data_IF_991766069447
#
_entry.id   IF_991766069447
#
_cell.length_a   1.000
_cell.length_b   1.000
_cell.length_c   1.000
_cell.angle_alpha   90.00
_cell.angle_beta   90.00
_cell.angle_gamma   90.00
#
_symmetry.space_group_name_H-M   'P 1'
#
loop_
_entity.id
_entity.type
_entity.pdbx_description
1 polymer ?
#
# COMPACT_ATOMS: atom_id res chain seq x y z
N UNK A 1 -3.85 -19.91 -10.88
CA UNK A 1 -4.70 -19.51 -10.10
C UNK A 1 -5.63 -18.36 -10.90
N UNK A 2 -7.07 -19.21 -10.97
CA UNK A 2 -8.19 -18.19 -11.56
C UNK A 2 -8.33 -17.25 -10.25
N UNK A 3 -8.07 -15.78 -11.05
CA UNK A 3 -8.35 -14.58 -9.81
C UNK A 3 -10.05 -14.31 -9.75
N UNK A 4 -11.32 -14.66 -9.89
CA UNK A 4 -12.31 -14.11 -9.86
C UNK A 4 -12.48 -12.68 -9.57
N UNK A 5 -13.51 -12.38 -10.98
CA UNK A 5 -13.94 -10.49 -11.18
C UNK A 5 -13.89 -10.39 -9.77
N UNK A 6 -13.60 -8.99 -9.67
CA UNK A 6 -14.43 -8.39 -8.63
C UNK A 6 -15.93 -7.88 -8.38
N UNK A 7 -16.27 -8.03 -9.71
CA UNK A 7 -17.45 -8.61 -10.20
C UNK A 7 -18.12 -10.01 -9.27
N UNK A 8 -17.91 -10.83 -9.49
CA UNK A 8 -18.22 -11.96 -8.96
C UNK A 8 -17.96 -12.27 -7.04
N UNK A 9 -16.94 -11.66 -6.94
CA UNK A 9 -17.14 -11.43 -5.30
C UNK A 9 -18.28 -10.10 -5.15
N UNK A 10 -19.07 -9.68 -6.10
CA UNK A 10 -19.98 -8.58 -5.57
C UNK A 10 -21.34 -9.29 -5.91
N UNK A 11 -21.24 -10.24 -6.83
CA UNK A 11 -22.37 -11.29 -7.54
C UNK A 11 -22.47 -12.06 -6.28
N UNK A 12 -21.37 -12.74 -5.90
CA UNK A 12 -21.56 -13.44 -4.89
C UNK A 12 -21.99 -13.20 -2.97
N UNK A 13 -21.74 -11.61 -3.02
CA UNK A 13 -22.09 -10.79 -2.15
C UNK A 13 -23.59 -9.62 -2.40
N UNK A 14 -23.97 -9.84 -3.45
CA UNK A 14 -24.44 -9.19 -4.29
C UNK A 14 -25.81 -8.50 -3.34
N UNK A 15 -26.64 -8.95 -2.56
CA UNK A 15 -27.34 -8.80 -1.77
C UNK A 15 -27.22 -7.55 -0.67
N UNK A 16 -26.06 -7.79 0.16
CA UNK A 16 -25.73 -7.42 1.10
C UNK A 16 -24.77 -6.45 1.50
N UNK A 17 -23.89 -6.49 0.56
CA UNK A 17 -22.88 -5.08 0.67
C UNK A 17 -23.42 -3.30 0.44
N UNK A 18 -23.25 -2.70 1.50
CA UNK A 18 -23.71 -1.75 1.15
C UNK A 18 -22.56 -0.34 1.24
N UNK A 19 -21.49 -0.73 1.61
CA UNK A 19 -20.59 0.28 1.60
C UNK A 19 -18.99 -0.61 0.95
N UNK A 20 -18.00 0.84 0.16
CA UNK A 20 -17.01 0.15 -0.55
C UNK A 20 -16.26 1.45 -0.14
N UNK A 21 -14.87 1.38 0.40
CA UNK A 21 -14.38 1.74 0.89
C UNK A 21 -12.75 1.69 -0.20
N UNK A 22 -12.53 2.67 -0.68
CA UNK A 22 -11.87 3.30 -2.02
C UNK A 22 -10.88 4.23 -1.47
N UNK A 23 -9.47 3.96 -2.37
CA UNK A 23 -8.56 5.03 -2.40
C UNK A 23 -8.84 6.37 -2.95
N UNK A 24 -8.30 7.08 -2.22
CA UNK A 24 -8.59 8.30 -3.08
C UNK A 24 -6.82 9.04 -3.57
N UNK A 25 -6.05 8.73 -3.17
CA UNK A 25 -4.46 8.83 -3.63
C UNK A 25 -3.99 8.77 -4.50
N UNK A 26 -3.00 9.52 -5.38
CA UNK A 26 -3.22 9.08 -7.19
C UNK A 26 -2.44 8.11 -7.34
N UNK A 27 -2.09 7.51 -6.63
CA UNK A 27 -0.81 6.32 -7.29
C UNK A 27 -2.09 4.90 -7.09
N UNK A 28 -3.04 4.59 -6.07
CA UNK A 28 -3.86 3.30 -5.70
C UNK A 28 -4.70 3.66 -6.28
N UNK A 29 -5.55 5.14 -6.84
CA UNK A 29 -6.88 5.53 -7.14
C UNK A 29 -7.06 5.20 -8.48
N UNK A 30 -5.68 5.61 -9.58
CA UNK A 30 -5.63 4.69 -10.70
C UNK A 30 -6.23 3.60 -11.20
N UNK A 31 -5.38 2.89 -10.41
CA UNK A 31 -5.17 1.48 -10.29
C UNK A 31 -6.71 0.62 -10.12
N UNK A 32 -7.35 1.24 -8.90
CA UNK A 32 -8.55 0.59 -7.90
C UNK A 32 -9.19 1.08 -9.28
N UNK A 33 -9.71 2.84 -9.66
CA UNK A 33 -10.31 3.10 -10.77
C UNK A 33 -10.72 2.16 -12.15
N UNK A 34 -9.76 2.02 -12.38
CA UNK A 34 -9.59 0.94 -13.65
C UNK A 34 -10.21 -0.53 -13.37
N UNK A 35 -9.50 -0.93 -12.06
CA UNK A 35 -10.74 -2.77 -12.11
C UNK A 35 -12.06 -2.21 -11.31
N UNK A 36 -12.60 -1.45 -11.05
CA UNK A 36 -13.81 -0.93 -10.60
C UNK A 36 -14.54 -0.79 -11.72
N UNK A 37 -14.48 0.20 -13.04
CA UNK A 37 -14.92 -0.24 -14.22
C UNK A 37 -15.08 -0.77 -15.05
N UNK A 38 -13.83 -2.13 -14.79
CA UNK A 38 -14.06 -3.25 -15.58
C UNK A 38 -14.94 -4.37 -14.51
N UNK A 39 -15.36 -4.29 -13.48
CA UNK A 39 -16.10 -4.60 -12.97
C UNK A 39 -18.15 -4.12 -13.21
N UNK A 40 -17.98 -3.08 -13.69
CA UNK A 40 -19.03 -2.25 -14.06
C UNK A 40 -19.21 -1.42 -13.10
N UNK A 41 -18.36 -0.84 -12.31
CA UNK A 41 -18.51 -0.20 -11.62
C UNK A 41 -18.13 1.57 -12.09
N UNK A 42 -18.67 1.64 -13.15
CA UNK A 42 -17.86 3.04 -13.18
C UNK A 42 -18.17 4.34 -12.63
N UNK A 43 -17.00 5.16 -11.74
CA UNK A 43 -16.48 5.99 -10.71
C UNK A 43 -17.39 7.66 -11.44
N UNK A 44 -16.93 7.42 -13.25
CA UNK A 44 -18.05 8.69 -13.59
C UNK A 44 -19.73 8.57 -13.13
N UNK A 45 -20.14 7.96 -13.28
CA UNK A 45 -21.77 7.46 -12.76
C UNK A 45 -22.03 7.99 -11.73
N UNK A 46 -21.40 8.10 -10.53
CA UNK A 46 -21.45 8.35 -9.13
C UNK A 46 -21.64 9.76 -8.42
N UNK A 47 -22.95 9.77 -7.92
CA UNK A 47 -22.74 11.05 -7.21
C UNK A 47 -22.48 11.07 -6.49
N UNK A 48 -21.85 12.79 -6.14
CA UNK A 48 -21.41 12.86 -4.73
C UNK A 48 -22.27 13.44 -3.92
N UNK A 49 -22.28 12.89 -2.25
CA UNK A 49 -22.92 12.63 -1.64
C UNK A 49 -22.88 13.30 -0.38
N UNK A 50 -21.21 13.84 -0.14
CA UNK A 50 -20.85 14.24 0.95
C UNK A 50 -18.94 13.99 0.74
N UNK A 51 -18.50 14.86 1.56
CA UNK A 51 -16.88 14.70 1.68
C UNK A 51 -16.46 13.54 1.65
N UNK A 52 -15.59 13.14 0.95
CA UNK A 52 -15.10 11.70 0.33
C UNK A 52 -16.22 10.83 0.41
N UNK A 53 -17.55 11.48 -0.14
CA UNK A 53 -18.48 9.96 -0.17
C UNK A 53 -19.35 9.95 -1.63
N UNK A 54 -19.61 9.21 -2.38
CA UNK A 54 -20.30 9.31 -3.67
C UNK A 54 -21.51 8.11 -3.69
N UNK A 55 -22.35 8.01 -3.88
CA UNK A 55 -23.40 7.26 -4.15
C UNK A 55 -23.10 6.57 -5.95
N UNK A 56 -23.60 5.43 -5.96
CA UNK A 56 -23.23 4.57 -7.17
C UNK A 56 -24.64 3.52 -7.38
N UNK A 57 -25.31 3.01 -7.90
CA UNK A 57 -26.10 2.01 -7.91
C UNK A 57 -26.69 1.20 -6.96
N UNK A 58 -27.25 2.29 -5.91
CA UNK A 58 -27.73 1.89 -4.51
C UNK A 58 -26.21 1.35 -3.34
N UNK A 59 -24.78 1.47 -3.94
CA UNK A 59 -23.61 1.61 -3.18
C UNK A 59 -23.38 2.71 -2.34
N UNK A 60 -22.66 2.88 -1.08
CA UNK A 60 -21.81 4.20 -0.79
C UNK A 60 -20.80 3.72 -1.04
N UNK A 61 -19.78 4.84 -1.67
CA UNK A 61 -18.59 4.78 -1.89
C UNK A 61 -17.85 5.82 -0.76
N UNK A 62 -17.05 5.07 -0.04
CA UNK A 62 -16.15 6.17 0.94
C UNK A 62 -14.45 6.10 0.16
N UNK A 63 -14.23 7.58 0.00
CA UNK A 63 -13.27 7.84 -0.49
C UNK A 63 -12.13 8.19 0.52
N UNK A 64 -10.97 7.10 0.74
CA UNK A 64 -10.21 7.31 2.05
C UNK A 64 -8.24 7.48 1.34
N UNK A 65 -7.90 7.46 2.05
CA UNK A 65 -6.26 7.01 1.84
C UNK A 65 -5.58 5.13 2.28
N UNK A 66 -5.07 4.89 1.35
CA UNK A 66 -5.33 3.83 1.24
C UNK A 66 -4.87 2.96 2.72
N UNK A 67 -3.64 3.60 3.55
CA UNK A 67 -3.50 3.03 4.92
C UNK A 67 -4.53 3.45 5.77
N UNK A 68 -6.07 4.28 5.50
CA UNK A 68 -6.53 4.40 6.15
C UNK A 68 -7.62 2.90 5.83
N UNK A 69 -7.50 2.37 4.88
CA UNK A 69 -8.85 1.51 4.76
C UNK A 69 -9.47 0.42 5.44
N UNK A 70 -8.38 -0.40 6.23
CA UNK A 70 -8.70 -1.52 6.62
C UNK A 70 -9.21 -0.69 8.26
N UNK A 71 -9.04 -0.02 8.79
CA UNK A 71 -9.64 0.66 9.66
C UNK A 71 -11.15 1.12 9.74
N UNK A 72 -11.30 1.96 8.46
CA UNK A 72 -13.06 1.61 8.28
C UNK A 72 -13.40 0.85 7.48
N UNK A 73 -13.08 0.20 6.82
CA UNK A 73 -13.74 -1.30 6.74
C UNK A 73 -14.27 -1.94 8.54
N UNK A 74 -12.62 -1.54 9.21
CA UNK A 74 -13.56 -2.27 10.55
C UNK A 74 -14.54 -1.52 11.43
N UNK A 75 -14.71 -0.51 11.03
CA UNK A 75 -15.46 0.43 12.19
C UNK A 75 -16.83 0.30 11.13
N UNK A 76 -16.90 0.53 10.09
CA UNK A 76 -18.38 0.62 9.28
C UNK A 76 -18.74 -1.02 9.63
N UNK A 77 -18.04 -2.52 9.74
CA UNK A 77 -18.77 -3.76 9.91
C UNK A 77 -19.09 -3.50 11.45
N UNK A 78 -18.57 -2.94 12.44
CA UNK A 78 -18.40 -3.11 13.67
C UNK A 78 -20.85 -1.65 13.71
N UNK A 79 -20.22 -1.08 12.99
CA UNK A 79 -21.62 -0.49 13.07
C UNK A 79 -22.61 -1.56 12.03
N UNK A 80 -22.88 -2.65 12.18
CA UNK A 80 -23.08 -3.91 11.59
C UNK A 80 -23.68 -3.76 9.65
N UNK A 81 -22.73 -2.76 9.02
CA UNK A 81 -22.74 -2.88 7.64
C UNK A 81 -21.83 -4.10 7.15
N UNK A 82 -22.24 -4.19 5.48
CA UNK A 82 -21.31 -5.10 5.24
C UNK A 82 -20.90 -4.18 4.00
N UNK A 83 -19.40 -4.09 4.10
CA UNK A 83 -18.43 -3.51 3.72
C UNK A 83 -17.08 -4.10 3.37
N UNK A 84 -16.86 -3.66 1.83
CA UNK A 84 -15.58 -4.08 1.31
C UNK A 84 -14.70 -2.90 1.53
N UNK A 85 -13.23 -3.31 1.11
CA UNK A 85 -12.21 -2.04 1.28
C UNK A 85 -11.12 -2.61 0.13
N UNK A 86 -11.05 -1.56 -0.34
CA UNK A 86 -10.10 -1.42 -1.65
C UNK A 86 -8.87 -1.07 -1.04
N UNK A 87 -7.43 -1.62 -0.82
CA UNK A 87 -6.38 -1.47 -0.53
C UNK A 87 -5.56 -2.12 -1.65
N UNK A 88 -3.67 -1.35 -1.02
CA UNK A 88 -2.51 -2.35 -1.16
C UNK A 88 -2.37 -3.22 0.17
N UNK A 89 -2.01 -4.63 -0.49
CA UNK A 89 -1.51 -5.66 0.35
C UNK A 89 -0.73 -5.09 0.99
N UNK A 90 0.35 -4.26 0.77
CA UNK A 90 1.72 -3.80 1.71
C UNK A 90 0.78 -3.00 3.20
N UNK A 91 -0.03 -2.53 2.77
CA UNK A 91 -0.90 -1.71 3.76
C UNK A 91 -1.48 -2.17 4.70
N UNK A 92 -2.90 -3.54 3.83
CA UNK A 92 -3.16 -4.53 4.62
C UNK A 92 -2.14 -4.66 5.76
N UNK A 93 -0.89 -5.51 5.01
CA UNK A 93 -0.05 -6.32 6.40
C UNK A 93 0.27 -5.35 7.34
N UNK A 94 0.44 -4.14 6.91
CA UNK A 94 1.02 -3.06 7.75
C UNK A 94 0.00 -2.68 8.69
N UNK A 95 -1.20 -2.80 8.31
CA UNK A 95 -2.58 -2.64 9.77
C UNK A 95 -2.75 -4.45 10.22
N UNK A 96 -2.05 -5.28 9.88
CA UNK A 96 -2.15 -6.38 10.29
C UNK A 96 -1.48 -6.65 11.69
N UNK A 97 0.16 -5.97 11.33
CA UNK A 97 1.07 -5.99 12.06
C UNK A 97 0.86 -4.86 13.52
N UNK A 98 0.22 -4.12 13.06
CA UNK A 98 -0.41 -2.76 14.24
C UNK A 98 -1.54 -3.55 15.24
N UNK A 99 -2.18 -4.33 14.33
CA UNK A 99 -3.63 -5.00 14.93
C UNK A 99 -3.48 -6.66 15.01
N UNK A 100 -2.81 -6.92 15.07
CA UNK A 100 -2.77 -8.58 15.35
C UNK A 100 -4.15 -9.65 15.13
N UNK A 101 -4.55 -8.56 16.01
CA UNK A 101 -6.34 -9.66 16.61
C UNK A 101 -7.43 -9.02 15.66
N UNK A 102 -7.22 -8.19 14.13
CA UNK A 102 -7.87 -7.53 13.26
C UNK A 102 -8.89 -8.88 12.84
N UNK A 103 -10.06 -9.27 12.57
CA UNK A 103 -10.43 -9.77 11.70
C UNK A 103 -11.12 -9.94 10.21
N UNK A 104 -9.95 -8.77 9.24
CA UNK A 104 -10.09 -8.96 8.24
C UNK A 104 -9.91 -10.09 7.47
N UNK A 105 -10.43 -10.38 6.67
CA UNK A 105 -9.94 -11.24 5.63
C UNK A 105 -9.89 -10.71 4.05
N UNK A 106 -8.93 -10.97 3.29
CA UNK A 106 -8.93 -11.09 2.36
C UNK A 106 -9.79 -11.92 1.06
N UNK A 107 -10.69 -11.44 0.36
CA UNK A 107 -11.83 -11.91 -0.37
C UNK A 107 -11.31 -12.09 -1.76
N UNK A 108 -9.90 -11.45 -2.19
CA UNK A 108 -9.39 -11.38 -3.38
C UNK A 108 -8.29 -10.51 -3.91
N UNK A 109 -7.07 -10.83 -4.53
CA UNK A 109 -6.02 -9.88 -4.59
C UNK A 109 -6.30 -10.01 -6.61
N UNK A 110 -5.66 -8.56 -6.68
CA UNK A 110 -5.37 -8.56 -8.20
C UNK A 110 -4.02 -7.93 -8.52
N UNK A 111 -2.88 -8.71 -9.42
CA UNK A 111 -1.81 -8.26 -9.59
C UNK A 111 -2.12 -6.98 -10.28
N UNK A 112 -1.22 -6.07 -9.49
CA UNK A 112 -0.72 -4.28 -9.90
C UNK A 112 -0.03 -4.44 -11.01
N UNK A 113 -0.53 -4.56 -12.34
CA UNK A 113 0.40 -5.07 -13.22
C UNK A 113 0.14 -3.61 -13.90
N UNK A 114 1.42 -2.62 -13.87
CA UNK A 114 1.58 -1.53 -14.70
C UNK A 114 2.76 -1.29 -15.31
N UNK A 115 2.79 -0.84 -16.97
CA UNK A 115 3.98 -1.20 -17.67
C UNK A 115 4.97 0.09 -17.57
N UNK A 116 4.65 1.66 -16.72
CA UNK A 116 5.21 2.62 -16.39
C UNK A 116 5.91 2.47 -15.01
N UNK A 117 5.44 1.55 -13.91
CA UNK A 117 6.33 1.43 -12.67
C UNK A 117 7.64 0.35 -13.06
N UNK A 118 8.59 0.60 -12.24
CA UNK A 118 9.77 0.18 -12.70
C UNK A 118 10.29 -1.32 -12.35
N UNK A 119 9.13 -1.69 -12.02
CA UNK A 119 9.23 -3.25 -12.14
C UNK A 119 7.83 -4.22 -12.36
N UNK A 120 6.92 -3.05 -13.19
CA UNK A 120 5.85 -3.43 -13.37
C UNK A 120 5.06 -3.39 -12.68
N UNK A 121 4.82 -3.11 -11.17
CA UNK A 121 4.30 -2.88 -10.36
C UNK A 121 5.16 -2.38 -8.67
N UNK A 122 4.02 -1.63 -8.12
CA UNK A 122 4.75 -1.00 -7.26
C UNK A 122 5.57 -1.88 -6.14
N UNK A 123 7.21 -1.65 -5.84
CA UNK A 123 7.72 -2.11 -4.83
C UNK A 123 8.32 -1.88 -3.30
N UNK A 124 8.16 -2.24 -2.72
CA UNK A 124 8.80 -1.26 -1.23
C UNK A 124 9.87 -1.85 -1.17
N UNK A 125 11.03 -0.89 -1.09
CA UNK A 125 12.66 -1.01 -1.69
C UNK A 125 13.50 -0.25 0.12
N UNK A 126 14.66 -0.69 -0.02
CA UNK A 126 15.87 -0.48 0.60
C UNK A 126 16.29 0.85 -0.28
N UNK A 127 16.18 2.06 -0.26
CA UNK A 127 16.96 2.92 -0.81
C UNK A 127 17.94 3.64 -0.08
N UNK A 128 19.27 4.00 -1.13
CA UNK A 128 20.65 4.81 -0.47
C UNK A 128 21.08 5.25 -1.38
N UNK A 129 22.73 5.67 -1.69
CA UNK A 129 23.20 5.87 -2.65
C UNK A 129 23.99 5.23 -3.12
N UNK A 130 24.28 3.89 -2.79
CA UNK A 130 24.93 2.82 -3.44
C UNK A 130 23.54 1.91 -3.67
N UNK A 131 23.88 0.79 -4.78
CA UNK A 131 23.14 -0.48 -4.74
C UNK A 131 23.76 -1.72 -4.25
N UNK A 132 24.33 -1.70 -3.58
CA UNK A 132 25.44 -2.81 -3.37
C UNK A 132 25.30 -2.87 -1.84
N UNK A 133 24.28 -3.67 -1.42
CA UNK A 133 23.90 -4.26 -0.26
C UNK A 133 25.20 -4.43 0.81
N UNK A 134 26.80 -4.77 0.25
CA UNK A 134 27.96 -4.90 1.21
C UNK A 134 28.63 -3.41 1.70
N UNK A 135 27.86 -2.45 1.21
CA UNK A 135 28.06 -0.61 1.71
C UNK A 135 27.51 -0.64 2.66
N UNK A 136 26.37 -1.29 3.31
CA UNK A 136 25.83 -0.65 5.03
C UNK A 136 26.75 -1.13 5.65
N UNK A 137 26.89 0.40 6.25
CA UNK A 137 27.97 0.34 7.52
C UNK A 137 27.71 -0.20 9.00
N UNK A 138 28.33 -0.74 9.68
CA UNK A 138 27.79 -1.82 10.86
C UNK A 138 26.78 -0.65 11.74
N UNK A 139 26.73 0.65 11.83
CA UNK A 139 25.89 1.89 12.43
C UNK A 139 24.98 2.26 11.59
N UNK A 140 23.88 1.67 10.69
CA UNK A 140 22.92 2.07 9.47
C UNK A 140 21.78 3.06 10.75
N UNK A 141 21.85 4.60 10.15
CA UNK A 141 20.32 5.30 9.93
C UNK A 141 19.93 5.14 9.59
N UNK A 142 18.30 4.98 9.30
CA UNK A 142 17.40 4.32 8.38
C UNK A 142 16.21 5.78 8.23
N UNK A 143 16.00 6.26 7.56
CA UNK A 143 14.41 6.84 7.43
C UNK A 143 13.36 5.61 6.99
N UNK A 144 12.39 5.89 8.00
CA UNK A 144 11.46 4.96 7.81
C UNK A 144 9.64 5.25 7.72
N UNK A 145 9.16 5.40 6.16
CA UNK A 145 8.28 6.40 6.01
C UNK A 145 6.96 5.64 7.11
N UNK A 146 6.22 6.52 7.48
CA UNK A 146 4.92 5.71 8.90
C UNK A 146 4.31 5.07 8.33
N UNK A 147 3.45 4.45 6.92
CA UNK A 147 2.91 3.69 6.43
C UNK A 147 3.39 2.58 6.51
N UNK A 148 4.86 2.49 6.67
CA UNK A 148 5.60 1.10 6.86
C UNK A 148 6.61 0.66 7.47
N UNK A 149 6.06 1.93 8.64
CA UNK A 149 6.62 1.44 10.08
C UNK A 149 6.95 0.20 10.76
N UNK A 150 6.33 -1.01 10.93
CA UNK A 150 6.00 -2.18 11.49
C UNK A 150 7.07 -3.33 10.27
N UNK A 151 5.91 -3.59 9.14
CA UNK A 151 6.86 -3.59 7.77
C UNK A 151 7.97 -3.53 8.17
N UNK A 152 8.72 -2.46 8.20
CA UNK A 152 10.08 -1.70 7.74
C UNK A 152 11.04 -2.99 8.98
N UNK A 153 10.54 -2.34 10.12
CA UNK A 153 11.18 -3.28 11.27
C UNK A 153 11.02 -4.74 11.22
N UNK A 154 9.70 -5.74 10.70
CA UNK A 154 10.14 -6.65 10.31
C UNK A 154 11.29 -7.24 9.36
N UNK A 155 11.73 -6.14 8.36
CA UNK A 155 12.20 -6.51 7.62
C UNK A 155 13.90 -6.12 7.99
N UNK A 156 13.91 -5.37 8.99
CA UNK A 156 15.40 -4.82 9.38
C UNK A 156 16.10 -6.34 10.49
N UNK A 157 15.08 -6.76 11.06
CA UNK A 157 14.98 -7.56 12.08
C UNK A 157 15.38 -8.76 11.20
N UNK A 158 14.86 -9.21 10.22
CA UNK A 158 14.95 -10.57 9.73
C UNK A 158 16.09 -11.00 8.69
N UNK A 159 16.26 -9.72 7.58
CA UNK A 159 17.18 -9.33 6.65
C UNK A 159 18.63 -9.93 6.81
N UNK A 160 19.26 -11.03 6.37
CA UNK A 160 20.74 -11.24 6.94
C UNK A 160 21.64 -9.71 7.06
N UNK A 161 21.77 -9.01 5.78
CA UNK A 161 22.37 -8.13 5.54
C UNK A 161 22.18 -6.82 7.15
N UNK A 162 21.26 -7.14 7.27
CA UNK A 162 21.97 -6.10 8.97
C UNK A 162 21.70 -6.89 10.11
N UNK A 163 21.75 -8.30 10.37
CA UNK A 163 22.53 -9.17 11.63
C UNK A 163 23.81 -8.80 12.10
N UNK A 164 23.45 -8.19 13.29
CA UNK A 164 25.18 -7.72 14.10
C UNK A 164 25.29 -5.95 13.75
N UNK A 165 24.26 -5.73 13.04
CA UNK A 165 24.78 -4.33 13.24
C UNK A 165 23.54 -3.50 14.27
N UNK A 166 24.37 -2.29 14.47
CA UNK A 166 23.60 -1.65 15.38
C UNK A 166 22.82 -0.16 14.84
N UNK A 167 21.20 -0.86 14.02
CA UNK A 167 20.00 0.26 13.33
C UNK A 167 19.88 0.92 14.01
N UNK A 168 19.93 2.56 13.79
CA UNK A 168 19.07 3.69 14.01
C UNK A 168 17.91 3.88 12.86
N UNK A 169 16.79 3.76 13.48
CA UNK A 169 15.78 4.35 12.68
C UNK A 169 14.90 5.76 13.15
N UNK A 170 14.43 6.48 11.91
CA UNK A 170 13.35 7.53 12.33
C UNK A 170 12.43 7.63 11.39
N UNK A 171 11.40 7.57 11.98
CA UNK A 171 9.70 7.93 10.99
C UNK A 171 9.79 9.22 10.75
N UNK A 172 9.28 9.48 9.30
CA UNK A 172 8.72 10.29 8.57
C UNK A 172 7.48 9.99 8.08
N UNK A 173 6.72 11.06 7.33
CA UNK A 173 5.05 10.99 6.98
C UNK A 173 5.88 11.10 5.30
N UNK A 174 6.20 11.33 5.32
CA UNK A 174 7.36 12.02 3.46
C UNK A 174 7.99 12.32 3.42
N UNK A 175 8.74 12.19 2.29
CA UNK A 175 10.32 13.08 1.82
C UNK A 175 11.31 12.63 1.77
N UNK A 176 11.20 11.03 2.57
CA UNK A 176 12.33 10.34 2.96
C UNK A 176 13.82 10.29 1.97
N UNK A 177 13.92 10.50 0.47
CA UNK A 177 14.62 10.58 -0.32
C UNK A 177 15.64 11.66 -0.11
N UNK A 178 15.05 12.80 0.39
CA UNK A 178 16.03 13.71 0.32
C UNK A 178 16.55 13.57 1.90
N UNK A 179 16.14 12.50 3.08
CA UNK A 179 16.90 12.63 3.91
C UNK A 179 18.01 12.00 3.51
N UNK A 180 18.15 10.94 2.80
CA UNK A 180 19.31 10.13 2.05
C UNK A 180 19.92 11.17 1.15
N UNK A 181 19.46 11.97 0.32
CA UNK A 181 20.37 12.60 -0.30
C UNK A 181 21.27 13.70 0.08
N UNK A 182 20.59 14.12 1.63
CA UNK A 182 21.26 15.13 2.21
C UNK A 182 22.31 14.62 3.06
N UNK A 183 22.34 13.34 3.39
CA UNK A 183 23.11 12.25 4.41
C UNK A 183 22.58 12.59 5.32
N UNK A 184 21.53 12.94 6.03
CA UNK A 184 21.29 13.08 7.07
C UNK A 184 20.13 11.68 7.16
N UNK A 185 20.50 10.42 6.37
CA UNK A 185 20.06 9.33 6.63
C UNK A 185 21.03 8.77 5.53
N UNK A 186 21.45 7.29 6.05
CA UNK A 186 22.24 6.25 4.92
C UNK A 186 21.64 5.80 4.39
N UNK A 187 20.00 5.11 4.76
CA UNK A 187 19.27 4.38 4.15
C UNK A 187 17.97 5.20 4.31
N UNK A 188 16.54 5.06 3.42
CA UNK A 188 15.60 5.16 3.33
C UNK A 188 14.82 3.52 3.24
N UNK A 189 13.42 3.42 4.01
CA UNK A 189 12.67 2.43 3.13
C UNK A 189 11.27 3.18 3.06
N UNK A 190 11.01 2.93 1.38
CA UNK A 190 9.80 3.52 1.45
C UNK A 190 8.96 2.74 -0.73
N UNK A 191 8.36 2.90 -1.04
CA UNK A 191 7.91 2.17 -2.20
C UNK A 191 8.25 3.14 -3.21
N UNK A 192 8.51 1.89 -4.19
CA UNK A 192 9.28 2.55 -5.63
C UNK A 192 8.54 2.10 -6.56
N UNK A 193 7.74 3.29 -7.50
CA UNK A 193 6.66 3.14 -8.37
C UNK A 193 7.68 3.16 -9.73
N UNK A 194 7.83 4.55 -10.28
CA UNK A 194 8.36 4.84 -11.72
C UNK A 194 9.76 4.72 -11.86
N UNK A 195 10.34 4.78 -10.50
CA UNK A 195 11.69 5.45 -10.06
C UNK A 195 12.36 6.47 -10.80
N UNK A 196 11.53 6.98 -11.07
CA UNK A 196 11.95 8.84 -11.39
C UNK A 196 12.73 9.66 -10.10
N UNK A 197 11.96 9.95 -8.70
CA UNK A 197 12.23 10.28 -8.04
C UNK A 197 13.82 9.97 -7.68
N UNK A 198 13.91 8.63 -7.07
CA UNK A 198 15.72 8.07 -6.90
C UNK A 198 16.52 8.09 -7.94
N UNK A 199 15.78 8.51 -9.17
CA UNK A 199 17.18 8.60 -10.40
C UNK A 199 17.35 9.77 -10.14
N UNK A 200 16.63 11.03 -10.06
CA UNK A 200 16.37 12.49 -10.03
C UNK A 200 17.52 12.80 -8.84
N UNK A 201 17.44 12.27 -7.93
CA UNK A 201 18.29 12.23 -6.66
C UNK A 201 19.57 11.57 -6.07
N UNK A 202 19.93 10.58 -7.75
CA UNK A 202 20.77 9.79 -7.85
C UNK A 202 21.12 8.65 -6.61
N UNK A 203 20.14 8.57 -6.14
CA UNK A 203 19.98 7.31 -5.35
C UNK A 203 19.21 5.99 -6.40
N UNK A 204 19.67 5.06 -5.45
CA UNK A 204 19.52 3.70 -6.33
C UNK A 204 18.91 2.60 -5.10
N UNK A 205 18.39 1.87 -5.66
CA UNK A 205 17.14 0.06 -4.75
C UNK A 205 18.59 -0.63 -4.49
N UNK A 206 18.90 -0.80 -3.34
CA UNK A 206 19.99 -1.77 -2.32
C UNK A 206 19.68 -2.45 -2.67
N UNK A 207 20.30 -3.68 -2.94
CA UNK A 207 19.95 -5.05 -3.46
C UNK A 207 18.71 -5.20 -4.54
N UNK A 208 17.44 -6.42 -3.51
CA UNK A 208 16.31 -6.39 -4.61
C UNK A 208 15.53 -5.74 -3.41
N UNK A 209 13.94 -5.46 -4.24
CA UNK A 209 13.05 -4.70 -3.76
C UNK A 209 12.61 -6.06 -2.20
N UNK A 210 12.17 -5.26 -1.10
CA UNK A 210 11.53 -5.91 -0.15
C UNK A 210 10.87 -6.71 0.35
N UNK A 211 9.25 -6.14 -0.97
CA UNK A 211 8.40 -6.66 -1.45
C UNK A 211 7.89 -6.39 -2.70
N UNK A 212 6.69 -6.80 -4.19
CA UNK A 212 6.31 -6.30 -4.25
C UNK A 212 4.62 -5.76 -3.71
N UNK A 213 3.77 -5.11 -4.33
CA UNK A 213 2.38 -4.30 -3.75
C UNK A 213 1.63 -4.92 -4.78
N UNK A 214 0.29 -5.95 -4.65
CA UNK A 214 -0.55 -6.19 -5.17
C UNK A 214 -1.77 -5.52 -4.66
N UNK A 215 -3.06 -5.07 -5.75
CA UNK A 215 -4.53 -4.57 -4.55
C UNK A 215 -5.09 -6.03 -4.30
N UNK A 216 -5.78 -5.76 -3.28
CA UNK A 216 -6.48 -6.56 -2.34
C UNK A 216 -7.79 -5.77 -2.34
N UNK A 217 -9.63 -7.06 -2.41
CA UNK A 217 -10.16 -6.68 -1.30
C UNK A 217 -10.64 -7.27 0.28
N UNK A 218 -11.19 -6.62 1.16
CA UNK A 218 -11.21 -7.22 2.47
C UNK A 218 -12.33 -6.66 2.91
N UNK A 219 -12.65 -7.56 3.94
CA UNK A 219 -13.67 -7.83 4.39
C UNK A 219 -14.47 -7.61 6.08
#
# INVERSE_FOLDING_TARGET
MYRENIYEVMESTKEKVSVWVIPKNTGLKGYAWKTLKEAGLDLDDARVVGDGKLRLKGLTLLLRRGEDIPIVVTDEFKQGRIVLGLTGDDLLDEFRLRQPDNFLKVENTYDWYDPEAKYLRPALCLIGKSADPKKIPKRPNLAINEKYKYASRLYLAKDPQFQGKFISTTTYSGDLERAVKSGARDYCIDTVYSGKTIRKLRLRVVGEPIRFTDLVVND
#
